data_IF_298486664410
#
_entry.id   IF_298486664410
#
_cell.length_a   1.000
_cell.length_b   1.000
_cell.length_c   1.000
_cell.angle_alpha   90.00
_cell.angle_beta   90.00
_cell.angle_gamma   90.00
#
_symmetry.space_group_name_H-M   'P 1'
#
loop_
_entity.id
_entity.type
_entity.pdbx_description
1 polymer ?
#
# COMPACT_ATOMS: atom_id res chain seq x y z
N UNK A 1 14.49 -29.93 -20.86
CA UNK A 1 14.56 -28.81 -20.96
C UNK A 1 13.76 -28.35 -19.80
N UNK A 2 14.45 -27.12 -18.98
CA UNK A 2 14.06 -26.70 -18.03
C UNK A 2 13.21 -25.17 -17.86
N UNK A 3 12.06 -25.26 -17.81
CA UNK A 3 10.94 -24.37 -17.39
C UNK A 3 11.55 -23.08 -16.63
N UNK A 4 12.19 -21.41 -17.50
CA UNK A 4 12.43 -20.72 -16.78
C UNK A 4 11.03 -19.27 -17.00
N UNK A 5 11.18 -19.32 -15.44
CA UNK A 5 10.20 -18.67 -15.27
C UNK A 5 10.64 -17.13 -15.09
N UNK A 6 10.19 -16.00 -15.36
CA UNK A 6 10.96 -14.74 -15.01
C UNK A 6 10.00 -13.65 -13.90
N UNK A 7 9.81 -13.81 -13.02
CA UNK A 7 9.16 -13.11 -12.03
C UNK A 7 9.41 -11.66 -12.15
N UNK A 8 10.70 -10.82 -12.98
CA UNK A 8 10.56 -9.66 -13.48
C UNK A 8 9.17 -9.06 -14.16
N UNK A 9 8.84 -10.03 -14.47
CA UNK A 9 7.22 -9.34 -14.95
C UNK A 9 6.00 -8.34 -14.52
N UNK A 10 6.43 -9.28 -13.12
CA UNK A 10 5.36 -9.31 -12.30
C UNK A 10 6.00 -7.52 -11.38
N UNK A 11 6.59 -6.93 -11.37
CA UNK A 11 6.94 -5.68 -10.99
C UNK A 11 6.29 -4.82 -11.18
N UNK A 12 5.64 -4.08 -10.87
CA UNK A 12 4.56 -2.71 -11.15
C UNK A 12 5.79 -1.75 -10.83
N UNK A 13 4.98 -0.17 -11.50
CA UNK A 13 5.83 0.99 -11.42
C UNK A 13 5.30 1.58 -9.74
N UNK A 14 5.95 1.80 -9.31
CA UNK A 14 5.74 2.54 -8.17
C UNK A 14 4.61 3.51 -8.16
N UNK A 15 4.23 3.74 -6.93
CA UNK A 15 2.73 4.44 -6.34
C UNK A 15 3.25 5.44 -5.49
N UNK A 16 3.72 6.99 -5.81
CA UNK A 16 4.17 8.36 -5.41
C UNK A 16 3.14 9.49 -5.12
N UNK A 17 3.04 9.35 -3.14
CA UNK A 17 2.39 10.56 -3.14
C UNK A 17 3.39 11.36 -2.47
N UNK A 18 2.74 13.05 -2.65
CA UNK A 18 3.31 13.98 -2.97
C UNK A 18 2.61 14.75 -1.87
N UNK A 19 2.83 15.47 -0.91
CA UNK A 19 2.36 16.48 0.06
C UNK A 19 2.33 17.65 0.41
N UNK A 20 1.74 18.03 0.84
CA UNK A 20 1.11 19.34 0.73
C UNK A 20 2.70 20.74 1.05
N UNK A 21 4.01 20.13 1.06
CA UNK A 21 5.39 20.85 1.16
C UNK A 21 5.54 20.72 -0.27
N UNK A 22 5.34 19.53 -0.86
CA UNK A 22 5.78 19.26 -2.79
C UNK A 22 6.78 18.11 -2.14
N UNK A 23 6.58 17.57 -1.03
CA UNK A 23 7.59 16.81 -1.06
C UNK A 23 7.35 14.94 -1.07
N UNK A 24 7.80 14.28 -2.63
CA UNK A 24 6.96 12.82 -2.35
C UNK A 24 7.72 11.80 -1.75
N UNK A 25 6.68 10.91 -1.81
CA UNK A 25 7.12 9.54 -0.93
C UNK A 25 6.73 8.50 -2.00
N UNK A 26 7.54 7.25 -2.04
CA UNK A 26 8.01 6.65 -2.83
C UNK A 26 7.07 5.30 -2.42
N UNK A 27 5.68 4.69 -3.00
CA UNK A 27 5.71 3.38 -2.43
C UNK A 27 6.40 2.29 -3.55
N UNK A 28 7.53 1.00 -3.24
CA UNK A 28 7.90 0.70 -4.44
C UNK A 28 6.81 -0.35 -5.25
N UNK A 29 6.68 -1.21 -6.51
CA UNK A 29 5.72 -1.38 -7.10
C UNK A 29 6.35 -3.25 -6.74
N UNK A 30 7.41 -3.29 -6.16
CA UNK A 30 7.16 -4.40 -4.94
C UNK A 30 6.99 -4.49 -3.87
N UNK A 31 6.21 -5.39 -3.57
CA UNK A 31 5.43 -5.77 -2.40
C UNK A 31 5.99 -6.61 -1.43
N UNK A 32 6.56 -6.73 -0.03
CA UNK A 32 6.84 -7.96 0.33
C UNK A 32 5.99 -8.47 1.65
N UNK A 33 6.20 -9.93 1.96
CA UNK A 33 5.04 -10.66 2.48
C UNK A 33 4.84 -10.06 4.19
N UNK A 34 5.72 -9.44 4.49
CA UNK A 34 5.73 -9.16 5.74
C UNK A 34 4.91 -8.01 6.03
N UNK A 35 5.07 -7.18 4.80
CA UNK A 35 3.87 -5.62 5.14
C UNK A 35 2.64 -5.92 4.51
N UNK A 36 2.59 -7.47 3.35
CA UNK A 36 0.83 -7.86 3.73
C UNK A 36 0.54 -8.22 4.73
N UNK A 37 1.48 -9.47 5.79
CA UNK A 37 0.84 -9.65 7.07
C UNK A 37 0.75 -8.49 7.87
N UNK A 38 1.20 -7.26 7.95
CA UNK A 38 1.14 -6.28 8.90
C UNK A 38 -0.39 -5.63 8.31
N UNK A 39 -0.65 -5.08 7.06
CA UNK A 39 -1.20 -4.76 6.68
C UNK A 39 -3.10 -5.42 7.12
N UNK A 40 -3.19 -7.22 7.10
CA UNK A 40 -3.98 -7.70 7.08
C UNK A 40 -4.14 -7.38 8.46
N UNK A 41 -3.24 -7.66 9.59
CA UNK A 41 -3.20 -7.13 10.67
C UNK A 41 -4.02 -6.03 11.63
N UNK A 42 -3.71 -5.35 10.43
CA UNK A 42 -4.39 -3.60 10.86
C UNK A 42 -5.80 -3.70 10.53
N UNK A 43 -6.36 -4.48 9.32
CA UNK A 43 -7.69 -4.46 9.11
C UNK A 43 -8.23 -5.23 10.19
N UNK A 44 -7.86 -6.27 10.49
CA UNK A 44 -8.61 -7.07 11.71
C UNK A 44 -9.07 -6.50 12.96
N UNK A 45 -7.50 -5.04 13.20
CA UNK A 45 -7.56 -4.35 14.21
C UNK A 45 -8.67 -3.72 14.42
N UNK A 46 -8.78 -2.70 13.50
CA UNK A 46 -9.58 -1.67 12.81
C UNK A 46 -11.06 -2.43 13.59
N UNK A 47 -11.59 -3.13 12.84
CA UNK A 47 -12.86 -3.71 13.08
C UNK A 47 -13.11 -4.00 14.69
N UNK A 48 -11.88 -3.98 15.35
CA UNK A 48 -12.56 -4.52 16.76
C UNK A 48 -12.09 -2.91 18.02
N UNK A 49 -11.62 -2.00 16.67
CA UNK A 49 -11.70 -0.52 17.86
C UNK A 49 -13.07 0.00 17.91
N UNK A 50 -13.75 0.37 19.19
CA UNK A 50 -14.13 0.62 19.50
C UNK A 50 -14.64 2.62 19.85
N UNK A 51 -13.59 2.85 20.10
CA UNK A 51 -13.05 4.19 20.08
C UNK A 51 -12.51 4.96 18.89
N UNK A 52 -12.94 6.37 18.61
CA UNK A 52 -12.96 6.80 17.17
C UNK A 52 -11.44 7.13 17.38
N UNK A 53 -10.85 7.56 18.68
CA UNK A 53 -9.40 8.10 18.71
C UNK A 53 -8.31 7.06 18.49
N UNK A 54 -8.71 5.91 19.33
CA UNK A 54 -7.83 4.57 18.84
C UNK A 54 -7.75 4.14 17.19
N UNK A 55 -9.06 4.38 16.72
CA UNK A 55 -8.81 4.10 15.22
C UNK A 55 -8.40 5.23 14.34
N UNK A 56 -8.04 6.59 14.65
CA UNK A 56 -7.68 7.58 14.07
C UNK A 56 -5.43 7.60 13.94
N UNK A 57 -5.54 6.82 15.40
CA UNK A 57 -4.01 6.50 15.80
C UNK A 57 -3.54 5.24 15.26
N UNK A 58 -4.37 4.23 14.88
CA UNK A 58 -3.82 2.85 14.76
C UNK A 58 -3.86 3.36 12.66
N UNK A 59 -4.92 4.47 12.29
CA UNK A 59 -4.30 4.37 10.80
C UNK A 59 -3.34 5.86 10.54
N UNK A 60 -2.53 6.39 11.93
CA UNK A 60 -1.21 7.02 11.38
C UNK A 60 -0.45 6.06 11.72
N UNK A 61 -0.34 4.75 12.64
CA UNK A 61 0.80 4.02 12.57
C UNK A 61 0.38 2.95 11.36
N UNK A 62 -0.70 2.90 10.94
CA UNK A 62 -0.33 2.33 9.45
C UNK A 62 -0.05 3.24 7.95
N UNK A 63 -0.39 4.61 8.03
CA UNK A 63 0.59 5.35 7.59
C UNK A 63 1.91 5.35 7.68
N UNK A 64 2.75 5.40 8.25
CA UNK A 64 4.03 5.34 9.09
C UNK A 64 4.19 4.24 8.55
N UNK A 65 3.86 3.12 8.66
CA UNK A 65 4.00 1.47 7.89
C UNK A 65 4.36 1.86 6.83
N UNK A 66 3.15 2.20 5.94
CA UNK A 66 2.90 2.40 4.33
C UNK A 66 4.07 3.45 3.86
N UNK A 67 4.13 4.49 4.54
CA UNK A 67 5.22 5.73 4.09
C UNK A 67 6.58 5.25 4.26
N UNK A 68 7.02 4.35 5.08
CA UNK A 68 8.59 3.71 5.43
C UNK A 68 8.77 2.39 4.82
N UNK A 69 8.03 2.08 3.42
CA UNK A 69 8.57 1.64 2.05
C UNK A 69 9.42 2.23 1.42
N UNK A 70 9.12 3.46 1.66
CA UNK A 70 10.15 4.41 1.23
C UNK A 70 11.35 4.15 2.15
N UNK A 71 12.13 3.38 1.98
CA UNK A 71 13.97 3.03 2.34
C UNK A 71 14.37 4.41 2.18
N UNK A 72 14.08 5.98 1.50
CA UNK A 72 15.35 6.63 1.81
C UNK A 72 14.75 7.63 2.70
N UNK A 73 13.44 7.27 3.48
CA UNK A 73 12.64 8.34 4.43
C UNK A 73 12.96 7.40 6.06
N UNK A 74 13.15 8.47 6.72
CA UNK A 74 12.57 8.35 7.92
C UNK A 74 11.21 8.87 8.31
N UNK A 75 10.07 7.96 8.72
CA UNK A 75 8.97 8.44 8.66
C UNK A 75 8.46 8.07 9.94
N UNK A 76 8.41 9.10 10.80
CA UNK A 76 8.28 8.96 12.13
C UNK A 76 6.29 9.70 12.40
N UNK A 77 6.05 9.45 13.78
CA UNK A 77 4.54 10.08 14.28
C UNK A 77 4.57 11.19 14.22
N UNK A 78 5.46 12.24 14.35
CA UNK A 78 5.91 13.44 14.28
C UNK A 78 5.51 13.98 13.08
N UNK A 79 6.28 13.36 11.79
CA UNK A 79 6.31 13.30 10.55
C UNK A 79 4.74 13.41 10.15
N UNK A 80 4.07 12.43 10.49
CA UNK A 80 2.97 12.24 10.04
C UNK A 80 1.64 12.94 10.98
N UNK A 81 1.89 13.59 12.11
CA UNK A 81 1.36 14.56 12.81
C UNK A 81 1.45 16.25 12.45
N UNK A 82 2.80 16.43 11.53
CA UNK A 82 2.62 17.64 11.43
C UNK A 82 2.37 18.24 9.55
N UNK A 83 2.99 16.56 8.73
CA UNK A 83 2.63 16.70 7.36
C UNK A 83 1.56 16.14 6.78
N UNK A 84 0.65 15.27 7.67
CA UNK A 84 -0.56 14.65 7.16
C UNK A 84 -1.46 14.60 8.29
N UNK A 85 -1.89 15.59 8.75
CA UNK A 85 -3.15 16.20 10.14
C UNK A 85 -4.26 16.23 9.63
N UNK A 86 -4.81 15.71 7.89
CA UNK A 86 -5.86 15.86 7.65
C UNK A 86 -6.63 14.28 7.95
N UNK A 87 -7.78 14.46 7.73
CA UNK A 87 -8.68 12.79 7.62
C UNK A 87 -8.02 12.65 5.88
N UNK A 88 -8.49 13.68 5.48
CA UNK A 88 -8.63 13.12 3.71
C UNK A 88 -7.38 12.77 3.46
N UNK A 89 -6.15 13.30 3.49
CA UNK A 89 -4.63 12.72 3.81
C UNK A 89 -4.41 10.85 4.25
N UNK A 90 -5.18 10.90 5.42
CA UNK A 90 -4.93 9.66 5.99
C UNK A 90 -6.08 8.46 5.07
N UNK A 91 -6.95 9.19 4.72
CA UNK A 91 -8.46 8.63 3.56
C UNK A 91 -7.39 7.84 2.52
N UNK A 92 -6.79 9.24 1.59
CA UNK A 92 -6.37 8.86 0.74
C UNK A 92 -5.20 8.02 0.61
N UNK A 93 -4.08 7.96 1.62
CA UNK A 93 -2.69 7.25 1.46
C UNK A 93 -3.62 5.56 1.52
N UNK A 94 -4.52 5.40 2.64
CA UNK A 94 -5.10 4.17 3.03
C UNK A 94 -5.19 3.51 1.78
N UNK A 95 -6.22 4.26 1.21
CA UNK A 95 -7.26 3.69 -0.61
C UNK A 95 -6.59 3.57 -1.40
N UNK A 96 -5.46 4.17 -2.26
CA UNK A 96 -4.82 4.13 -2.56
C UNK A 96 -3.45 3.30 -2.87
N UNK A 97 -2.92 2.74 -1.37
CA UNK A 97 -1.96 1.97 -1.76
C UNK A 97 -2.90 0.48 -1.33
N UNK A 98 -4.31 0.53 -0.83
CA UNK A 98 -4.83 -0.71 -0.58
C UNK A 98 -5.06 -1.38 -2.23
N UNK A 99 -5.46 -0.47 -3.07
CA UNK A 99 -6.08 -0.30 -4.39
C UNK A 99 -4.39 -0.86 -5.00
N UNK A 100 -3.73 -0.20 -5.41
CA UNK A 100 -1.94 -0.49 -5.54
C UNK A 100 -1.87 -1.99 -5.18
N UNK A 101 -1.13 -2.67 -3.98
CA UNK A 101 -1.61 -3.19 -3.61
C UNK A 101 -2.36 -4.47 -4.49
N UNK A 102 -3.85 -4.36 -4.45
CA UNK A 102 -4.64 -5.11 -4.84
C UNK A 102 -4.55 -5.63 -6.48
N UNK A 103 -3.62 -4.87 -7.28
CA UNK A 103 -2.89 -3.86 -8.26
C UNK A 103 -1.90 -4.98 -8.89
N UNK A 104 -1.19 -5.22 -8.35
CA UNK A 104 -0.25 -6.12 -7.77
C UNK A 104 -0.74 -7.75 -7.56
N UNK A 105 -1.83 -8.22 -6.88
CA UNK A 105 -1.52 -9.16 -6.36
C UNK A 105 -3.22 -9.60 -7.28
N UNK A 106 -3.77 -9.24 -8.35
CA UNK A 106 -4.56 -9.49 -9.62
C UNK A 106 -3.98 -10.15 -10.73
N UNK A 107 -3.68 -11.28 -10.42
CA UNK A 107 -2.77 -11.52 -11.68
C UNK A 107 -3.01 -11.22 -13.06
N UNK A 108 -2.01 -10.64 -13.69
CA UNK A 108 -2.33 -10.05 -15.19
C UNK A 108 -2.82 -11.23 -16.15
N UNK A 109 -2.48 -12.17 -16.01
CA UNK A 109 -3.28 -13.51 -16.86
C UNK A 109 -4.59 -13.78 -16.89
N UNK A 110 -5.08 -12.81 -15.87
CA UNK A 110 -6.76 -13.46 -15.67
C UNK A 110 -7.78 -12.93 -17.16
N UNK A 111 -7.34 -12.20 -17.56
CA UNK A 111 -7.85 -11.59 -18.75
C UNK A 111 -7.45 -12.52 -19.63
N UNK A 112 -6.33 -13.17 -20.06
CA UNK A 112 -6.05 -13.74 -21.21
C UNK A 112 -6.22 -15.07 -21.51
N UNK A 113 -7.58 -15.83 -20.87
CA UNK A 113 -7.75 -16.75 -20.52
C UNK A 113 -9.37 -16.29 -21.27
N UNK A 114 -9.87 -15.75 -21.39
CA UNK A 114 -11.20 -15.30 -22.04
C UNK A 114 -11.42 -14.63 -23.49
N UNK A 115 -9.91 -15.12 -24.06
CA UNK A 115 -9.69 -14.32 -25.66
C UNK A 115 -9.88 -15.62 -26.64
N UNK A 116 -9.65 -17.19 -25.50
CA UNK A 116 -9.48 -17.68 -26.01
C UNK A 116 -10.58 -19.09 -26.23
N UNK A 117 -11.81 -18.66 -25.72
CA UNK A 117 -12.96 -19.74 -25.66
C UNK A 117 -13.89 -19.35 -26.07
N UNK A 118 -13.93 -18.50 -27.27
CA UNK A 118 -15.39 -17.80 -27.81
C UNK A 118 -14.89 -18.72 -29.72
N UNK A 119 -14.96 -19.67 -29.94
CA UNK A 119 -14.98 -20.53 -30.79
C UNK A 119 -16.97 -21.43 -30.68
#
# INVERSE_FOLDING_TARGET
MSKIIDLSVLLREPLIFRDIKGEEYVIPGEIDLDFMLKLNAYQQKITKVEKEEDSINLGRKMMIDILSLDKSKNITMDLIKERFNDIRHMKIILEQTMLFINEIVKDPNFNSLESTNKE
#
